data_IF_737742536876
#
_entry.id   IF_737742536876
#
_cell.length_a   1.000
_cell.length_b   1.000
_cell.length_c   1.000
_cell.angle_alpha   90.00
_cell.angle_beta   90.00
_cell.angle_gamma   90.00
#
_symmetry.space_group_name_H-M   'P 1'
#
loop_
_entity.id
_entity.type
_entity.pdbx_description
1 polymer ?
#
# COMPACT_ATOMS: atom_id res chain seq x y z
N UNK A 1 6.39 5.89 -7.39
CA UNK A 1 6.08 6.56 -8.78
C UNK A 1 7.67 6.65 -9.22
N UNK A 2 8.22 7.06 -10.19
CA UNK A 2 9.42 7.49 -10.84
C UNK A 2 10.34 8.58 -10.63
N UNK A 3 11.01 9.31 -9.90
CA UNK A 3 10.57 10.61 -9.57
C UNK A 3 10.97 11.57 -10.80
N UNK A 4 11.06 11.19 -12.10
CA UNK A 4 11.38 12.08 -13.27
C UNK A 4 9.94 12.35 -14.00
N UNK A 5 8.76 11.57 -13.14
CA UNK A 5 7.28 11.79 -14.05
C UNK A 5 6.78 12.93 -13.79
N UNK A 6 5.35 13.53 -14.24
CA UNK A 6 4.65 14.71 -13.73
C UNK A 6 4.20 14.16 -12.80
N UNK A 7 3.24 13.20 -12.30
CA UNK A 7 2.84 13.26 -11.85
C UNK A 7 3.59 12.40 -10.10
N UNK A 8 5.00 12.29 -10.06
CA UNK A 8 5.98 12.45 -9.09
C UNK A 8 5.63 13.61 -8.92
N UNK A 9 5.74 14.91 -9.19
CA UNK A 9 5.63 15.84 -8.68
C UNK A 9 4.46 16.23 -8.01
N UNK A 10 2.98 15.73 -8.30
CA UNK A 10 2.07 16.03 -7.78
C UNK A 10 2.21 16.54 -6.33
N UNK A 11 1.67 16.52 -5.56
CA UNK A 11 1.35 16.29 -3.77
C UNK A 11 0.57 15.13 -3.91
N UNK A 12 -0.23 15.17 -4.85
CA UNK A 12 -1.44 13.65 -4.33
C UNK A 12 -1.57 13.41 -6.29
N UNK A 13 -2.24 12.05 -5.92
CA UNK A 13 -2.43 11.72 -7.55
C UNK A 13 -4.30 11.34 -7.46
N UNK A 14 -4.86 11.08 -8.64
CA UNK A 14 -6.21 9.90 -8.37
C UNK A 14 -6.16 8.91 -9.33
N UNK A 15 -6.93 8.08 -8.65
CA UNK A 15 -7.23 6.77 -10.07
C UNK A 15 -7.48 7.00 -11.49
N UNK A 16 -7.70 7.90 -11.67
CA UNK A 16 -7.96 8.63 -12.79
C UNK A 16 -6.84 8.82 -13.80
N UNK A 17 -6.37 9.59 -13.01
CA UNK A 17 -4.71 10.02 -13.39
C UNK A 17 -3.57 8.55 -13.57
N UNK A 18 -3.57 7.96 -13.29
CA UNK A 18 -3.15 6.27 -13.37
C UNK A 18 -3.58 5.18 -14.46
N UNK A 19 -4.64 5.71 -15.20
CA UNK A 19 -4.85 4.87 -16.09
C UNK A 19 -3.81 4.87 -17.34
N UNK A 20 -4.37 3.46 -17.88
CA UNK A 20 -3.40 3.12 -18.89
C UNK A 20 -2.00 2.87 -18.27
N UNK A 21 -1.30 3.33 -17.10
CA UNK A 21 0.04 2.64 -16.90
C UNK A 21 0.02 1.35 -16.31
N UNK A 22 1.52 1.02 -15.99
CA UNK A 22 1.87 -0.38 -15.83
C UNK A 22 2.51 -0.47 -14.61
N UNK A 23 1.88 -1.82 -13.60
CA UNK A 23 2.18 -1.42 -12.01
C UNK A 23 2.56 -2.77 -11.48
N UNK A 24 3.94 -2.95 -10.98
CA UNK A 24 3.83 -4.11 -10.37
C UNK A 24 3.66 -4.23 -9.34
N UNK A 25 2.80 -5.48 -9.25
CA UNK A 25 1.72 -5.91 -7.89
C UNK A 25 2.12 -7.16 -7.34
N UNK A 26 1.95 -7.09 -6.32
CA UNK A 26 1.82 -8.33 -5.16
C UNK A 26 0.57 -9.13 -5.18
N UNK A 27 0.95 -10.32 -5.75
CA UNK A 27 -0.39 -10.79 -6.32
C UNK A 27 -1.29 -11.04 -4.65
N UNK A 28 -1.23 -11.42 -3.51
CA UNK A 28 -1.79 -11.65 -2.22
C UNK A 28 -1.90 -10.22 -1.42
N UNK A 29 -2.51 -9.17 -2.25
CA UNK A 29 -2.41 -7.57 -1.43
C UNK A 29 -4.03 -7.59 -0.45
N UNK A 30 -4.88 -8.68 -0.87
CA UNK A 30 -6.44 -8.77 -0.28
C UNK A 30 -7.21 -7.60 -1.23
N UNK A 31 -7.40 -7.25 -0.68
CA UNK A 31 -9.23 -6.30 -1.25
C UNK A 31 -8.32 -5.12 -2.21
N UNK A 32 -7.19 -4.82 -2.19
CA UNK A 32 -6.66 -3.48 -2.36
C UNK A 32 -6.53 -4.53 -4.40
N UNK A 33 -6.77 -5.49 -4.18
CA UNK A 33 -6.82 -6.32 -5.73
C UNK A 33 -7.64 -5.87 -6.65
N UNK A 34 -9.26 -6.06 -5.96
CA UNK A 34 -10.29 -5.53 -6.75
C UNK A 34 -10.38 -3.72 -6.53
N UNK A 35 -10.17 -2.86 -5.86
CA UNK A 35 -9.91 -1.86 -5.58
C UNK A 35 -9.24 -1.07 -6.94
N UNK A 36 -8.29 -1.29 -7.53
CA UNK A 36 -7.19 -0.84 -7.96
C UNK A 36 -7.94 -1.61 -10.04
N UNK A 37 -8.11 -2.70 -9.71
CA UNK A 37 -9.03 -3.14 -10.82
C UNK A 37 -10.17 -2.48 -11.54
N UNK A 38 -11.46 -2.26 -10.28
CA UNK A 38 -12.21 -1.54 -9.90
C UNK A 38 -12.00 0.41 -11.10
N UNK A 39 -11.14 0.52 -10.35
CA UNK A 39 -10.83 1.95 -10.31
C UNK A 39 -10.43 2.62 -11.58
N UNK A 40 -9.26 1.62 -11.94
CA UNK A 40 -8.09 1.32 -12.90
C UNK A 40 -7.80 0.39 -13.98
N UNK A 41 -9.20 -0.11 -14.62
CA UNK A 41 -9.45 -1.08 -15.15
C UNK A 41 -8.63 -1.65 -16.66
N UNK A 42 -8.09 -0.35 -17.22
CA UNK A 42 -7.35 -0.20 -17.96
C UNK A 42 -5.67 -0.31 -17.93
N UNK A 43 -5.12 -0.43 -16.64
CA UNK A 43 -3.93 -0.28 -16.11
C UNK A 43 -3.43 -1.80 -16.28
N UNK A 44 -2.18 -1.86 -16.59
CA UNK A 44 -1.75 -3.07 -16.83
C UNK A 44 -1.36 -3.52 -15.48
N UNK A 45 -1.19 -4.90 -14.84
CA UNK A 45 -0.97 -5.15 -13.58
C UNK A 45 0.26 -6.35 -14.02
N UNK A 46 1.53 -6.21 -13.38
CA UNK A 46 2.18 -7.14 -13.43
C UNK A 46 2.40 -8.23 -12.50
N UNK A 47 1.66 -9.03 -11.85
CA UNK A 47 1.27 -9.68 -10.89
C UNK A 47 2.80 -10.46 -9.88
N UNK A 48 3.04 -10.33 -9.00
CA UNK A 48 4.43 -11.13 -8.60
C UNK A 48 4.01 -11.78 -7.31
N UNK A 49 3.91 -13.62 -7.25
CA UNK A 49 3.94 -14.22 -6.36
C UNK A 49 4.98 -14.36 -5.35
N UNK A 50 6.36 -14.27 -5.36
CA UNK A 50 7.43 -14.26 -5.14
C UNK A 50 7.74 -12.98 -4.61
N UNK A 51 7.88 -12.93 -3.38
CA UNK A 51 8.78 -11.23 -3.04
C UNK A 51 9.95 -11.37 -3.09
N UNK A 52 11.21 -11.88 -3.43
CA UNK A 52 12.53 -11.43 -4.16
C UNK A 52 12.54 -10.94 -5.49
N UNK A 53 11.75 -11.86 -6.05
CA UNK A 53 10.99 -11.69 -7.53
C UNK A 53 10.82 -9.86 -7.24
N UNK A 54 10.17 -9.89 -6.70
CA UNK A 54 9.09 -8.33 -6.65
C UNK A 54 10.45 -7.56 -6.21
N UNK A 55 11.12 -7.80 -5.87
CA UNK A 55 12.21 -6.60 -4.68
C UNK A 55 13.09 -6.44 -6.31
N UNK A 56 13.70 -7.77 -6.28
CA UNK A 56 14.40 -7.64 -7.79
C UNK A 56 13.89 -6.83 -8.68
N UNK A 57 13.00 -7.13 -9.84
CA UNK A 57 12.40 -6.05 -10.92
C UNK A 57 12.09 -4.62 -10.25
N UNK A 58 11.54 -4.66 -9.54
CA UNK A 58 11.10 -3.24 -8.95
C UNK A 58 12.41 -2.26 -8.53
N UNK A 59 13.37 -3.24 -7.72
CA UNK A 59 14.62 -2.54 -7.56
C UNK A 59 15.49 -1.93 -9.32
N UNK A 60 15.54 -2.55 -10.64
CA UNK A 60 16.01 -2.74 -11.70
C UNK A 60 14.77 -2.18 -12.61
N UNK A 61 13.69 -1.82 -12.33
CA UNK A 61 12.41 -0.89 -13.33
C UNK A 61 12.08 -0.15 -12.46
N UNK A 62 11.44 0.98 -13.87
CA UNK A 62 10.83 2.39 -13.49
C UNK A 62 9.81 2.11 -13.08
N UNK A 63 8.89 0.91 -13.08
CA UNK A 63 7.42 0.66 -12.81
C UNK A 63 6.97 1.06 -11.66
N UNK A 64 6.12 1.90 -11.40
CA UNK A 64 5.38 1.86 -9.82
C UNK A 64 4.90 1.13 -9.64
N UNK A 65 4.85 0.49 -8.23
CA UNK A 65 4.12 -0.29 -7.28
C UNK A 65 3.00 0.37 -6.21
N UNK A 66 2.12 0.05 -5.86
CA UNK A 66 1.66 0.49 -4.61
C UNK A 66 2.09 0.29 -3.00
N UNK A 67 2.13 1.10 -2.66
CA UNK A 67 2.01 0.77 -0.67
C UNK A 67 0.80 0.96 0.03
N UNK A 68 0.20 0.67 1.13
CA UNK A 68 0.18 1.58 2.05
C UNK A 68 0.45 1.80 3.35
N UNK A 69 0.13 3.18 3.91
CA UNK A 69 1.05 3.56 5.35
C UNK A 69 1.24 1.92 6.41
N UNK A 70 0.44 0.96 6.07
CA UNK A 70 0.51 0.25 6.99
C UNK A 70 1.73 -0.84 6.62
N UNK A 71 1.86 -0.95 4.97
CA UNK A 71 3.10 -1.29 4.40
C UNK A 71 3.96 -1.31 4.82
N UNK A 72 4.78 0.17 5.37
CA UNK A 72 5.82 0.59 5.96
C UNK A 72 6.35 -0.05 7.34
N UNK A 73 5.34 -0.93 8.25
CA UNK A 73 5.32 -1.95 9.10
C UNK A 73 6.11 -3.47 9.13
N UNK A 74 6.11 -3.78 7.43
CA UNK A 74 6.88 -4.76 6.71
C UNK A 74 8.24 -4.50 7.05
N UNK A 75 9.03 -4.97 7.25
CA UNK A 75 10.70 -5.02 7.34
C UNK A 75 10.83 -5.10 5.68
N UNK A 76 10.88 -5.70 5.04
CA UNK A 76 10.84 -5.62 3.54
C UNK A 76 10.37 -4.80 2.76
N UNK A 77 9.46 -4.52 3.03
CA UNK A 77 9.30 -3.08 2.53
C UNK A 77 9.23 -2.24 2.85
N UNK A 78 10.02 -1.97 4.08
CA UNK A 78 10.21 -0.71 4.55
C UNK A 78 11.97 -0.37 4.19
N UNK A 79 12.64 -1.51 4.23
CA UNK A 79 14.22 -1.47 3.19
C UNK A 79 14.20 -1.17 1.75
N UNK A 80 13.16 -1.55 1.19
CA UNK A 80 13.17 -1.81 0.25
C UNK A 80 12.59 -0.26 -0.72
N UNK A 81 11.80 0.55 0.30
CA UNK A 81 11.23 1.85 -0.37
C UNK A 81 12.59 2.77 0.04
N UNK A 82 13.03 2.36 1.43
CA UNK A 82 14.12 3.39 2.36
C UNK A 82 15.17 3.14 1.10
N UNK A 83 15.46 2.46 0.98
CA UNK A 83 16.24 2.70 0.00
C UNK A 83 16.66 2.46 -1.59
N UNK A 84 15.63 2.93 -2.41
CA UNK A 84 15.11 3.31 -2.97
C UNK A 84 15.00 5.01 -3.92
N UNK A 85 16.03 5.46 -3.94
CA UNK A 85 16.50 6.85 -4.34
C UNK A 85 15.74 7.59 -5.86
N UNK A 86 15.57 6.66 -6.45
CA UNK A 86 14.44 6.92 -7.67
C UNK A 86 13.10 7.11 -8.00
N UNK A 87 12.57 6.44 -6.95
CA UNK A 87 11.24 6.52 -6.82
C UNK A 87 10.61 7.48 -5.23
N UNK A 88 9.46 8.22 -6.05
CA UNK A 88 8.84 8.88 -4.45
C UNK A 88 7.35 8.59 -4.01
N UNK A 89 7.01 8.44 -3.23
CA UNK A 89 5.86 8.13 -2.63
C UNK A 89 4.87 8.87 -2.91
N UNK A 90 3.83 9.02 -3.83
CA UNK A 90 2.75 9.80 -3.76
C UNK A 90 1.56 9.51 -3.59
N UNK A 91 0.86 9.92 -2.57
CA UNK A 91 -0.84 9.29 -1.89
C UNK A 91 -1.36 9.58 -3.25
N UNK A 92 -2.31 8.34 -3.04
CA UNK A 92 -3.39 8.09 -3.88
C UNK A 92 -4.64 9.51 -3.33
N UNK A 93 -5.46 10.60 -3.82
CA UNK A 93 -6.43 11.20 -2.96
C UNK A 93 -7.80 10.68 -2.74
N UNK A 94 -8.12 10.10 -3.83
CA UNK A 94 -9.84 8.98 -3.45
C UNK A 94 -9.70 8.55 -2.47
N UNK A 95 -11.36 8.34 -2.06
CA UNK A 95 -11.42 7.98 -0.84
C UNK A 95 -11.54 6.51 -1.28
N UNK A 96 -11.73 5.80 -2.80
CA UNK A 96 -11.31 4.41 -2.56
C UNK A 96 -10.07 4.01 -2.18
N UNK A 97 -9.07 4.95 -2.12
CA UNK A 97 -7.60 4.42 -1.91
C UNK A 97 -7.60 4.78 -0.25
N UNK A 98 -8.53 4.36 0.21
CA UNK A 98 -8.64 4.37 2.10
C UNK A 98 -9.64 3.39 2.31
N UNK A 99 -9.25 2.13 3.12
CA UNK A 99 -10.02 1.34 3.90
C UNK A 99 -10.06 1.01 5.55
N UNK A 100 -11.15 1.17 5.84
CA UNK A 100 -11.37 1.16 7.41
C UNK A 100 -11.04 -0.55 7.74
N UNK A 101 -9.89 -0.31 9.17
CA UNK A 101 -9.66 -1.98 9.33
C UNK A 101 -10.50 -2.45 10.78
N UNK A 102 -10.82 -3.38 10.45
CA UNK A 102 -11.65 -3.85 11.56
C UNK A 102 -11.24 -4.46 12.71
N UNK A 103 -11.52 -4.68 13.84
CA UNK A 103 -10.77 -5.98 14.66
C UNK A 103 -11.74 -7.01 15.07
N UNK A 104 -12.33 -8.28 14.34
CA UNK A 104 -13.09 -8.86 14.61
C UNK A 104 -12.80 -9.99 16.12
N UNK A 105 -13.87 -10.44 17.03
CA UNK A 105 -13.18 -10.92 18.07
C UNK A 105 -14.89 -11.56 18.51
N UNK A 106 -14.72 -12.49 19.47
CA UNK A 106 -16.22 -12.89 20.08
C UNK A 106 -16.42 -12.16 21.16
N UNK A 107 -17.76 -11.69 21.02
CA UNK A 107 -18.67 -11.02 21.61
C UNK A 107 -18.83 -11.62 23.24
N UNK A 108 -18.21 -12.52 23.71
CA UNK A 108 -17.90 -13.19 25.09
C UNK A 108 -16.40 -12.61 25.60
N UNK A 109 -15.73 -12.22 24.58
CA UNK A 109 -14.09 -11.49 24.98
C UNK A 109 -14.69 -9.83 24.91
N UNK A 110 -15.11 -9.43 24.55
CA UNK A 110 -15.32 -8.33 24.56
C UNK A 110 -14.95 -7.13 25.62
N UNK A 111 -15.44 -7.52 27.04
CA UNK A 111 -15.23 -7.22 28.21
C UNK A 111 -13.26 -7.19 28.62
N UNK A 112 -12.77 -8.13 28.26
CA UNK A 112 -11.81 -8.20 28.34
C UNK A 112 -10.69 -7.42 27.10
N UNK A 113 -11.04 -8.22 25.63
CA UNK A 113 -10.67 -7.48 24.94
C UNK A 113 -10.80 -5.28 24.79
N UNK A 114 -11.46 -5.03 25.39
CA UNK A 114 -11.99 -3.75 24.97
C UNK A 114 -10.93 -2.43 25.37
N UNK A 115 -10.22 -2.92 26.21
CA UNK A 115 -8.86 -2.11 26.90
C UNK A 115 -7.67 -1.73 25.74
N UNK A 116 -7.41 -2.87 25.56
CA UNK A 116 -6.31 -3.16 24.39
C UNK A 116 -7.00 -2.30 22.75
N UNK A 117 -8.14 -2.60 22.61
CA UNK A 117 -8.51 -2.18 21.40
C UNK A 117 -8.82 -0.39 21.26
N UNK A 118 -9.07 -0.13 22.32
CA UNK A 118 -9.32 1.43 22.42
C UNK A 118 -7.80 1.81 22.67
N UNK A 119 -6.54 0.71 23.49
CA UNK A 119 -5.22 1.45 23.11
C UNK A 119 -5.08 1.29 21.82
N UNK A 120 -5.48 0.13 20.88
CA UNK A 120 -4.69 0.46 19.34
C UNK A 120 -5.40 1.18 18.48
N UNK A 121 -6.45 1.94 19.16
CA UNK A 121 -7.24 2.96 18.35
C UNK A 121 -6.74 4.10 18.60
N UNK A 122 -6.57 4.40 19.41
CA UNK A 122 -6.05 5.61 19.84
C UNK A 122 -4.58 5.82 19.26
N UNK A 123 -3.74 4.76 19.46
CA UNK A 123 -2.39 5.19 18.21
C UNK A 123 -2.45 4.36 17.41
N UNK A 124 -3.05 4.19 16.66
CA UNK A 124 -3.54 3.69 15.17
C UNK A 124 -3.18 4.79 14.28
N UNK A 125 -2.33 4.43 12.84
CA UNK A 125 -2.02 2.96 12.70
C UNK A 125 -0.47 3.26 13.59
N UNK A 126 -0.18 4.15 13.97
CA UNK A 126 1.51 4.70 14.49
C UNK A 126 2.21 3.29 15.39
N UNK A 127 1.14 2.80 16.10
CA UNK A 127 1.71 1.41 16.75
C UNK A 127 1.90 0.69 16.23
N UNK A 128 1.58 0.17 14.35
CA UNK A 128 1.99 -0.44 14.06
C UNK A 128 3.37 -0.36 13.27
N UNK A 129 4.18 1.06 13.06
CA UNK A 129 5.32 1.38 12.83
C UNK A 129 6.45 1.51 14.01
N UNK A 130 6.47 0.96 14.69
CA UNK A 130 7.64 0.88 15.82
C UNK A 130 7.95 -0.34 16.21
N UNK A 131 8.63 -1.36 15.91
CA UNK A 131 9.76 -1.51 16.46
C UNK A 131 11.33 -1.83 16.01
#
# INVERSE_FOLDING_TARGET
MDQFTYLANQPTVTFEELQGMSFIVMRAIGPWSAIIQDNIPEAKFMYQDDRDAFAEITKYSRFPFFTTNLSQSDPFFNEQVKNDKDRVTVPISDDSAKMVVYANYLIAQKKHLAPMLSEIQQQWPKALQSK
#
